data_IF_758745222003
#
_entry.id   IF_758745222003
#
_cell.length_a   1.000
_cell.length_b   1.000
_cell.length_c   1.000
_cell.angle_alpha   90.00
_cell.angle_beta   90.00
_cell.angle_gamma   90.00
#
_symmetry.space_group_name_H-M   'P 1'
#
loop_
_entity.id
_entity.type
_entity.pdbx_description
1 polymer ?
#
# COMPACT_ATOMS: atom_id res chain seq x y z
N UNK A 1 -30.95 14.70 19.36
CA UNK A 1 -30.23 13.76 20.43
C UNK A 1 -30.62 12.25 19.96
N UNK A 2 -31.74 11.75 20.41
CA UNK A 2 -32.08 9.97 20.17
C UNK A 2 -31.83 9.78 19.07
N UNK A 3 -31.92 10.21 17.58
CA UNK A 3 -31.52 9.83 16.51
C UNK A 3 -30.36 9.86 16.05
N UNK A 4 -29.34 11.36 16.50
CA UNK A 4 -28.09 10.96 16.53
C UNK A 4 -27.30 10.02 17.68
N UNK A 5 -27.67 9.71 18.83
CA UNK A 5 -27.28 8.59 19.27
C UNK A 5 -27.46 7.13 18.92
N UNK A 6 -28.73 6.56 18.11
CA UNK A 6 -28.70 5.45 17.41
C UNK A 6 -28.16 4.86 16.22
N UNK A 7 -28.03 6.40 15.29
CA UNK A 7 -26.99 6.39 14.01
C UNK A 7 -25.96 5.80 14.31
N UNK A 8 -25.16 6.61 15.24
CA UNK A 8 -23.94 6.13 15.97
C UNK A 8 -23.38 5.40 16.53
N UNK A 9 -24.38 4.57 17.02
CA UNK A 9 -24.62 3.32 17.51
C UNK A 9 -24.45 1.80 16.50
N UNK A 10 -25.42 2.72 15.48
CA UNK A 10 -25.36 1.42 14.34
C UNK A 10 -24.39 1.28 13.50
N UNK A 11 -23.87 2.67 12.96
CA UNK A 11 -22.09 2.43 12.47
C UNK A 11 -20.98 2.59 13.17
N UNK A 12 -21.34 2.25 14.21
CA UNK A 12 -20.62 1.88 15.42
C UNK A 12 -20.19 0.01 15.50
N UNK A 13 -21.52 -0.53 15.43
CA UNK A 13 -21.64 -2.06 14.90
C UNK A 13 -21.21 -2.39 14.21
N UNK A 14 -21.75 -1.59 13.11
CA UNK A 14 -21.78 -2.15 11.59
C UNK A 14 -19.89 -2.37 11.16
N UNK A 15 -19.04 -0.89 11.57
CA UNK A 15 -17.94 -0.81 11.36
C UNK A 15 -17.14 -2.15 11.93
N UNK A 16 -17.63 -2.09 13.34
CA UNK A 16 -16.62 -3.25 14.29
C UNK A 16 -17.16 -4.61 13.76
N UNK A 17 -18.33 -4.86 13.22
CA UNK A 17 -18.66 -6.08 12.17
C UNK A 17 -18.06 -5.93 11.11
N UNK A 18 -16.98 -5.01 10.29
CA UNK A 18 -16.42 -5.45 8.94
C UNK A 18 -14.97 -4.89 9.24
N UNK A 19 -14.69 -5.83 10.63
CA UNK A 19 -13.04 -5.83 11.51
C UNK A 19 -12.08 -4.19 11.08
N UNK A 20 -13.14 -3.33 11.24
CA UNK A 20 -12.33 -1.58 11.36
C UNK A 20 -11.70 -1.58 12.59
N UNK A 21 -10.73 -0.90 12.92
CA UNK A 21 -10.09 -0.31 13.84
C UNK A 21 -11.06 0.41 15.04
N UNK A 22 -10.70 -0.39 16.46
CA UNK A 22 -11.91 -0.12 17.61
C UNK A 22 -11.47 1.02 17.86
N UNK A 23 -10.52 2.36 17.74
CA UNK A 23 -9.85 3.27 17.98
C UNK A 23 -10.23 4.18 16.80
N UNK A 24 -10.28 3.39 15.76
CA UNK A 24 -10.69 4.27 14.27
C UNK A 24 -12.49 4.68 14.53
N UNK A 25 -12.96 3.16 14.98
CA UNK A 25 -14.52 4.12 15.20
C UNK A 25 -14.93 4.08 15.87
N UNK A 26 -14.09 4.53 16.88
CA UNK A 26 -14.30 5.62 18.19
C UNK A 26 -14.18 6.59 18.02
N UNK A 27 -12.56 7.32 17.14
CA UNK A 27 -12.84 8.38 16.37
C UNK A 27 -14.10 9.32 15.99
N UNK A 28 -14.45 8.04 14.66
CA UNK A 28 -15.42 8.26 13.71
C UNK A 28 -16.56 8.71 14.05
N UNK A 29 -16.93 7.74 15.17
CA UNK A 29 -18.43 8.28 15.80
C UNK A 29 -18.20 9.52 17.11
N UNK A 30 -17.19 9.41 17.83
CA UNK A 30 -17.18 11.26 18.22
C UNK A 30 -17.13 12.11 17.44
N UNK A 31 -16.22 12.32 15.90
CA UNK A 31 -16.48 13.36 15.70
C UNK A 31 -18.13 13.17 14.78
N UNK A 32 -18.65 12.06 14.36
CA UNK A 32 -19.90 12.83 13.45
C UNK A 32 -20.52 12.92 15.13
N UNK A 33 -21.08 12.84 16.43
CA UNK A 33 -21.45 13.54 17.31
C UNK A 33 -20.90 14.86 17.53
N UNK A 34 -19.57 15.44 16.86
CA UNK A 34 -19.30 17.05 17.59
C UNK A 34 -19.68 17.23 16.45
N UNK A 35 -19.70 17.03 15.09
CA UNK A 35 -19.78 17.63 13.79
C UNK A 35 -21.19 17.77 13.64
N UNK A 36 -22.30 16.95 14.18
CA UNK A 36 -23.83 17.04 14.02
C UNK A 36 -24.33 17.87 15.28
N UNK A 37 -23.45 18.32 15.96
CA UNK A 37 -23.86 19.56 17.19
C UNK A 37 -23.43 20.86 16.84
N UNK A 38 -22.03 20.98 16.03
CA UNK A 38 -21.95 22.07 15.97
C UNK A 38 -22.09 22.94 14.52
N UNK A 39 -21.99 21.94 13.39
CA UNK A 39 -22.81 22.80 12.05
C UNK A 39 -24.14 22.48 11.93
N UNK A 40 -24.54 23.62 11.21
CA UNK A 40 -25.98 23.73 11.06
C UNK A 40 -26.16 23.18 9.91
N UNK A 41 -27.36 22.22 9.52
CA UNK A 41 -28.10 21.99 8.74
C UNK A 41 -27.97 22.92 7.81
N UNK A 42 -28.02 22.24 6.29
CA UNK A 42 -28.45 23.15 4.99
C UNK A 42 -29.92 23.61 4.93
N UNK A 43 -30.08 24.83 4.56
CA UNK A 43 -31.58 25.43 4.91
C UNK A 43 -32.45 24.46 3.76
N UNK A 44 -33.45 23.94 4.36
CA UNK A 44 -34.16 22.21 3.49
C UNK A 44 -33.78 21.65 3.51
N UNK A 45 -33.03 21.10 4.12
CA UNK A 45 -32.58 19.68 3.99
C UNK A 45 -32.79 18.79 5.42
N UNK A 46 -32.89 17.88 4.95
CA UNK A 46 -33.65 16.79 6.19
C UNK A 46 -32.32 16.53 7.38
N UNK A 47 -32.64 15.70 8.32
CA UNK A 47 -31.71 15.64 9.33
C UNK A 47 -30.91 14.87 9.04
N UNK A 48 -31.90 13.23 8.35
CA UNK A 48 -31.18 12.27 8.15
C UNK A 48 -29.98 12.25 7.20
N UNK A 49 -30.06 13.24 6.00
CA UNK A 49 -29.14 12.99 4.70
C UNK A 49 -28.45 13.99 5.83
N UNK A 50 -28.30 15.23 6.15
CA UNK A 50 -27.29 15.91 7.02
C UNK A 50 -26.25 15.04 7.47
N UNK A 51 -27.05 14.22 8.55
CA UNK A 51 -25.91 12.78 9.30
C UNK A 51 -25.24 12.04 8.24
N UNK A 52 -25.87 11.36 7.00
CA UNK A 52 -25.49 10.85 5.71
C UNK A 52 -24.09 11.38 5.37
N UNK A 53 -24.52 13.08 5.02
CA UNK A 53 -23.14 13.63 4.68
C UNK A 53 -21.89 13.50 5.50
N UNK A 54 -22.69 13.95 6.56
CA UNK A 54 -21.31 14.09 7.26
C UNK A 54 -20.39 12.78 7.84
N UNK A 55 -21.34 11.56 7.55
CA UNK A 55 -20.29 10.51 7.90
C UNK A 55 -20.07 9.79 6.83
N UNK A 56 -20.28 10.65 5.85
CA UNK A 56 -19.47 9.77 3.85
C UNK A 56 -18.31 10.64 4.11
N UNK A 57 -18.28 12.12 4.43
CA UNK A 57 -16.95 13.19 4.22
C UNK A 57 -16.47 12.59 5.72
N UNK A 58 -16.91 12.14 6.71
CA UNK A 58 -15.82 11.51 7.83
C UNK A 58 -15.09 10.02 7.43
N UNK A 59 -16.26 9.24 6.74
CA UNK A 59 -15.03 7.83 5.94
C UNK A 59 -14.09 8.50 4.87
N UNK A 60 -14.41 9.84 4.43
CA UNK A 60 -13.50 9.76 3.20
C UNK A 60 -11.99 10.67 3.72
N UNK A 61 -12.14 10.74 5.00
CA UNK A 61 -11.59 11.29 5.73
C UNK A 61 -10.80 10.60 5.90
N UNK A 62 -11.03 9.46 6.35
CA UNK A 62 -10.13 8.32 7.16
C UNK A 62 -9.47 7.58 5.88
N UNK A 63 -10.18 7.13 4.88
CA UNK A 63 -9.64 6.83 3.36
C UNK A 63 -8.46 7.78 3.22
N UNK A 64 -8.04 9.10 3.28
CA UNK A 64 -7.69 9.94 2.84
C UNK A 64 -7.72 10.93 1.42
N UNK A 65 -7.09 11.26 1.41
CA UNK A 65 -7.27 12.32 -0.26
C UNK A 65 -6.61 11.60 -1.64
N UNK A 66 -7.58 11.38 -2.58
CA UNK A 66 -7.80 10.90 -3.74
C UNK A 66 -6.02 11.87 -4.72
N UNK A 67 -4.93 11.09 -4.34
CA UNK A 67 -4.27 11.53 -5.02
C UNK A 67 -3.95 11.41 -6.40
N UNK A 68 -3.75 12.70 -7.63
CA UNK A 68 -4.10 12.69 -8.79
C UNK A 68 -2.41 11.69 -8.66
N UNK A 69 -2.60 10.63 -10.12
CA UNK A 69 -1.65 9.80 -10.74
C UNK A 69 -0.33 10.46 -11.46
N UNK A 70 0.47 10.17 -10.58
CA UNK A 70 1.56 11.21 -12.35
C UNK A 70 2.28 9.40 -13.04
N UNK A 71 2.01 10.04 -14.26
CA UNK A 71 2.90 9.08 -14.77
C UNK A 71 4.00 9.57 -15.31
N UNK A 72 4.51 10.32 -14.95
CA UNK A 72 6.18 10.48 -15.10
C UNK A 72 6.57 9.27 -15.07
N UNK A 73 8.03 8.62 -15.70
CA UNK A 73 8.88 7.98 -15.59
C UNK A 73 9.74 7.59 -14.20
N UNK A 74 9.41 6.46 -12.92
CA UNK A 74 9.83 6.57 -12.14
C UNK A 74 9.96 4.38 -11.86
N UNK A 75 10.93 4.22 -10.60
CA UNK A 75 11.15 3.26 -10.40
C UNK A 75 10.32 3.07 -8.99
N UNK A 76 9.57 1.87 -8.81
CA UNK A 76 8.91 1.12 -7.59
C UNK A 76 9.37 -0.11 -7.31
N UNK A 77 9.59 -0.02 -5.85
CA UNK A 77 9.95 -0.81 -5.05
C UNK A 77 8.67 -1.42 -4.51
N UNK A 78 8.76 -2.62 -4.73
CA UNK A 78 7.36 -3.62 -4.05
C UNK A 78 8.19 -4.17 -2.64
N UNK A 79 6.98 -4.09 -1.58
CA UNK A 79 7.16 -4.50 -0.02
C UNK A 79 6.41 -5.02 0.36
N UNK A 80 6.20 -6.16 1.42
CA UNK A 80 5.30 -6.58 2.05
C UNK A 80 5.47 -7.81 2.49
N UNK A 81 4.27 -8.60 3.50
CA UNK A 81 4.78 -9.72 3.81
C UNK A 81 4.24 -10.92 2.59
N UNK A 82 4.66 -12.25 3.50
CA UNK A 82 4.33 -13.29 2.29
C UNK A 82 3.24 -13.56 1.90
N UNK A 83 2.64 -13.85 0.92
CA UNK A 83 0.93 -14.38 0.71
C UNK A 83 0.04 -12.94 0.07
N UNK A 84 0.72 -11.44 0.60
CA UNK A 84 0.12 -10.30 0.40
C UNK A 84 0.18 -9.96 -1.08
N UNK A 85 0.04 -11.00 -1.69
CA UNK A 85 -0.07 -10.71 -3.01
C UNK A 85 0.51 -9.47 -3.86
N UNK A 86 2.13 -9.52 -3.28
CA UNK A 86 3.37 -8.27 -4.25
C UNK A 86 3.42 -8.63 -5.76
N UNK A 87 3.82 -9.70 -5.94
CA UNK A 87 3.78 -10.51 -7.30
C UNK A 87 2.73 -10.18 -8.54
N UNK A 88 1.33 -10.74 -7.58
CA UNK A 88 0.39 -10.34 -8.60
C UNK A 88 0.12 -8.73 -9.00
N UNK A 89 0.18 -7.59 -7.74
CA UNK A 89 -0.25 -6.93 -7.87
C UNK A 89 1.28 -5.55 -8.57
N UNK A 90 2.51 -6.30 -9.08
CA UNK A 90 3.35 -6.00 -9.50
C UNK A 90 2.66 -5.88 -11.21
N UNK A 91 2.71 -7.02 -11.57
CA UNK A 91 1.77 -7.08 -13.20
C UNK A 91 0.59 -6.49 -13.27
N UNK A 92 -0.39 -6.28 -12.07
CA UNK A 92 -1.24 -5.40 -11.80
C UNK A 92 -0.94 -3.61 -12.42
N UNK A 93 0.29 -3.55 -11.18
CA UNK A 93 0.63 -1.95 -11.66
C UNK A 93 1.10 -1.67 -12.93
N UNK A 94 2.20 -2.69 -13.61
CA UNK A 94 2.56 -2.61 -15.14
C UNK A 94 1.50 -1.98 -16.14
N UNK A 95 0.37 -3.31 -15.75
CA UNK A 95 -0.71 -3.31 -17.02
C UNK A 95 -1.67 -1.85 -16.43
N UNK A 96 -1.51 -1.25 -15.46
CA UNK A 96 -1.86 -0.21 -15.25
C UNK A 96 -1.47 1.24 -15.90
N UNK A 97 0.32 1.07 -15.68
CA UNK A 97 0.27 2.03 -16.15
C UNK A 97 0.81 2.22 -17.83
N UNK A 98 0.67 0.95 -18.39
CA UNK A 98 0.51 0.40 -20.01
C UNK A 98 -0.77 1.16 -20.39
N UNK A 99 -1.82 1.04 -20.07
CA UNK A 99 -3.08 1.37 -20.18
C UNK A 99 -3.33 3.09 -20.12
N UNK A 100 -2.32 3.58 -19.55
CA UNK A 100 -1.65 5.18 -19.49
C UNK A 100 -0.92 6.04 -20.81
N UNK A 101 -0.62 4.55 -21.78
CA UNK A 101 0.38 4.79 -22.41
C UNK A 101 2.34 4.83 -22.09
N UNK A 102 2.59 4.27 -21.19
CA UNK A 102 3.76 4.11 -20.43
C UNK A 102 4.06 2.89 -20.73
N UNK A 103 6.07 2.75 -20.62
CA UNK A 103 6.24 1.52 -20.83
C UNK A 103 6.61 1.11 -19.40
N UNK A 104 6.12 -0.26 -18.99
CA UNK A 104 6.24 -0.72 -17.55
C UNK A 104 6.92 -1.82 -17.95
N UNK A 105 7.98 -2.15 -16.99
CA UNK A 105 8.45 -3.72 -16.77
C UNK A 105 8.60 -3.72 -15.55
N UNK A 106 9.41 -5.30 -15.70
CA UNK A 106 9.25 -5.98 -14.65
C UNK A 106 10.29 -6.70 -14.07
N UNK A 107 10.89 -6.79 -12.88
CA UNK A 107 11.81 -7.48 -12.31
C UNK A 107 11.79 -8.28 -11.10
N UNK A 108 12.20 -9.26 -11.22
CA UNK A 108 11.68 -10.66 -9.84
C UNK A 108 13.33 -10.58 -9.28
N UNK A 109 12.67 -9.91 -7.94
CA UNK A 109 13.68 -10.00 -6.83
C UNK A 109 13.28 -10.79 -5.71
N UNK A 110 12.38 -11.79 -5.39
CA UNK A 110 12.64 -13.28 -4.62
C UNK A 110 13.25 -14.58 -4.94
N UNK A 111 14.67 -13.96 -4.88
CA UNK A 111 15.51 -15.31 -4.50
C UNK A 111 15.16 -16.43 -3.57
N UNK A 112 14.52 -15.93 -2.79
CA UNK A 112 14.02 -17.17 -1.80
C UNK A 112 12.70 -18.30 -2.50
N UNK A 113 12.39 -17.67 -3.33
CA UNK A 113 10.89 -18.52 -4.17
C UNK A 113 10.70 -18.70 -5.36
N UNK A 114 11.62 -19.79 -5.78
CA UNK A 114 11.67 -19.87 -7.33
C UNK A 114 10.36 -19.68 -8.31
N UNK A 115 9.29 -20.44 -7.45
CA UNK A 115 8.16 -20.14 -7.98
C UNK A 115 7.26 -18.74 -8.02
N UNK A 116 7.91 -18.01 -7.69
CA UNK A 116 7.42 -16.25 -7.63
C UNK A 116 7.64 -15.74 -8.27
N UNK A 117 9.12 -16.05 -9.11
CA UNK A 117 9.97 -15.24 -10.09
C UNK A 117 9.26 -16.11 -11.31
N UNK A 118 8.62 -17.58 -11.60
CA UNK A 118 8.02 -18.03 -12.44
C UNK A 118 6.63 -17.27 -12.58
N UNK A 119 6.04 -17.51 -11.82
CA UNK A 119 4.87 -16.74 -11.64
C UNK A 119 4.76 -15.72 -12.26
N UNK A 120 5.79 -14.27 -11.52
CA UNK A 120 6.09 -13.27 -12.56
C UNK A 120 6.30 -13.17 -13.65
N UNK A 121 7.38 -14.04 -14.26
CA UNK A 121 7.35 -14.03 -15.61
C UNK A 121 5.74 -14.26 -16.73
N UNK A 122 5.60 -15.18 -15.96
CA UNK A 122 3.94 -15.66 -16.41
C UNK A 122 2.94 -14.67 -16.46
N UNK A 123 2.89 -13.59 -15.50
CA UNK A 123 2.04 -12.55 -15.14
C UNK A 123 2.62 -11.48 -16.45
N UNK A 124 4.00 -11.10 -16.54
CA UNK A 124 4.76 -10.16 -16.95
C UNK A 124 4.28 -10.23 -18.80
N UNK A 125 4.11 -11.52 -19.25
CA UNK A 125 4.10 -12.13 -20.90
C UNK A 125 2.21 -12.06 -20.97
N UNK A 126 1.56 -12.13 -19.71
CA UNK A 126 0.23 -11.63 -20.09
C UNK A 126 -0.19 -10.33 -20.45
N UNK A 127 0.56 -9.86 -19.60
CA UNK A 127 0.36 -7.93 -19.53
C UNK A 127 1.56 -7.50 -20.67
N UNK A 128 2.33 -8.35 -21.63
CA UNK A 128 3.27 -7.60 -22.34
C UNK A 128 4.23 -6.75 -21.89
N UNK A 129 4.53 -7.36 -20.28
CA UNK A 129 5.66 -6.36 -19.86
C UNK A 129 6.75 -7.10 -20.06
N UNK A 130 8.17 -6.15 -20.55
CA UNK A 130 9.19 -6.89 -20.53
C UNK A 130 9.69 -7.27 -19.18
N UNK A 131 10.07 -8.40 -18.56
CA UNK A 131 10.69 -9.06 -17.58
C UNK A 131 12.17 -9.38 -17.03
N UNK A 132 13.04 -8.88 -16.16
CA UNK A 132 13.66 -9.54 -16.04
C UNK A 132 13.90 -10.57 -14.42
N UNK A 133 14.82 -11.53 -14.54
CA UNK A 133 15.41 -12.30 -13.27
C UNK A 133 16.50 -13.02 -13.31
N UNK A 134 17.13 -13.30 -12.38
CA UNK A 134 18.45 -14.07 -12.62
C UNK A 134 18.07 -14.64 -11.50
N UNK A 135 18.01 -16.10 -12.33
CA UNK A 135 17.84 -17.61 -11.32
C UNK A 135 18.91 -18.25 -10.40
N UNK A 136 20.34 -17.36 -10.80
CA UNK A 136 21.40 -17.73 -10.31
C UNK A 136 21.82 -17.26 -9.30
N UNK A 137 21.66 -16.35 -8.90
CA UNK A 137 22.20 -15.02 -8.12
C UNK A 137 20.82 -15.18 -6.46
N UNK A 138 21.93 -15.12 -5.79
CA UNK A 138 21.16 -15.45 -4.21
C UNK A 138 20.94 -13.81 -3.59
N UNK A 139 21.27 -12.97 -4.10
CA UNK A 139 21.62 -11.28 -3.87
C UNK A 139 20.52 -10.90 -4.30
N UNK A 140 19.56 -10.26 -3.97
CA UNK A 140 18.27 -9.39 -4.50
C UNK A 140 18.70 -8.08 -4.81
N UNK A 141 19.31 -7.21 -4.08
CA UNK A 141 20.13 -6.01 -4.72
C UNK A 141 20.87 -6.49 -5.71
N UNK A 142 21.47 -7.39 -6.27
CA UNK A 142 22.59 -7.30 -7.83
C UNK A 142 21.38 -8.01 -9.05
N UNK A 143 20.41 -8.50 -8.59
CA UNK A 143 19.42 -8.83 -9.49
C UNK A 143 19.07 -7.18 -9.75
N UNK A 144 18.56 -6.68 -8.43
CA UNK A 144 18.05 -5.10 -8.86
C UNK A 144 18.64 -3.90 -9.34
N UNK A 145 20.48 -4.24 -9.13
CA UNK A 145 20.88 -3.53 -9.98
C UNK A 145 21.04 -3.92 -11.85
N UNK A 146 21.11 -4.94 -11.92
CA UNK A 146 21.13 -5.42 -13.30
C UNK A 146 19.88 -5.40 -13.59
N UNK A 147 18.79 -5.59 -13.13
CA UNK A 147 17.59 -5.17 -13.78
C UNK A 147 17.52 -3.96 -14.48
N UNK A 148 17.61 -2.80 -13.40
CA UNK A 148 18.02 -1.46 -13.41
C UNK A 148 18.88 -1.22 -15.03
N UNK A 149 19.45 -2.03 -15.03
CA UNK A 149 20.71 -2.02 -16.46
C UNK A 149 19.80 -2.23 -17.48
N UNK A 150 19.53 -3.38 -17.48
CA UNK A 150 18.25 -4.28 -18.51
C UNK A 150 17.51 -3.63 -19.33
N UNK A 151 17.05 -2.25 -18.20
CA UNK A 151 15.77 -1.58 -18.76
C UNK A 151 15.90 -0.32 -19.05
N UNK A 152 16.70 0.38 -19.98
CA UNK A 152 17.01 1.64 -19.66
C UNK A 152 16.17 2.83 -20.16
N UNK A 153 16.08 2.08 -20.84
CA UNK A 153 14.25 2.68 -21.47
C UNK A 153 12.84 2.78 -21.07
N UNK A 154 12.84 2.18 -19.64
CA UNK A 154 11.66 1.61 -19.63
C UNK A 154 11.08 3.15 -18.59
N UNK A 155 10.24 3.85 -18.80
CA UNK A 155 9.02 4.55 -18.06
C UNK A 155 8.96 4.11 -16.55
N UNK A 156 8.58 2.79 -16.47
CA UNK A 156 8.25 2.81 -15.24
C UNK A 156 8.66 1.30 -15.22
N UNK A 157 9.47 1.00 -14.13
CA UNK A 157 10.17 -0.20 -13.42
C UNK A 157 10.06 -0.64 -12.48
N UNK A 158 9.14 -1.67 -12.29
CA UNK A 158 8.63 -2.75 -10.75
C UNK A 158 9.50 -3.82 -10.78
N UNK A 159 10.45 -3.27 -9.25
CA UNK A 159 10.54 -4.18 -8.43
C UNK A 159 9.95 -5.20 -7.78
N UNK A 160 10.20 -6.20 -8.07
CA UNK A 160 8.83 -7.42 -6.84
C UNK A 160 10.17 -8.18 -5.74
N UNK A 161 9.73 -7.50 -4.51
CA UNK A 161 10.99 -8.94 -3.59
C UNK A 161 10.38 -9.76 -3.10
N UNK A 162 11.14 -10.14 -2.62
CA UNK A 162 10.50 -11.60 -1.71
C UNK A 162 9.96 -10.58 -0.04
N UNK A 163 8.43 -11.47 0.03
CA UNK A 163 7.95 -11.41 1.39
C UNK A 163 8.09 -12.52 2.22
N UNK A 164 8.50 -12.37 3.68
CA UNK A 164 8.62 -12.92 4.73
C UNK A 164 7.44 -13.55 5.53
N UNK A 165 7.28 -14.02 6.51
CA UNK A 165 6.11 -14.75 7.32
C UNK A 165 6.17 -13.45 8.43
N UNK A 166 7.20 -12.87 8.61
CA UNK A 166 7.48 -11.69 9.86
C UNK A 166 8.41 -10.69 9.16
N UNK A 167 8.46 -9.97 9.74
CA UNK A 167 9.71 -8.74 9.60
C UNK A 167 10.77 -9.05 10.60
N UNK A 168 11.69 -9.68 10.10
CA UNK A 168 13.06 -10.28 10.53
C UNK A 168 13.79 -8.88 10.25
N UNK A 169 15.10 -8.36 10.92
CA UNK A 169 16.46 -7.79 10.47
C UNK A 169 16.90 -8.39 9.52
N UNK A 170 17.23 -9.46 9.23
CA UNK A 170 17.56 -9.73 7.95
C UNK A 170 16.34 -9.08 6.55
N UNK A 171 15.94 -9.56 6.51
CA UNK A 171 14.61 -8.64 5.40
C UNK A 171 14.71 -7.55 5.51
N UNK A 172 14.79 -6.68 6.40
CA UNK A 172 14.87 -5.02 6.37
C UNK A 172 16.14 -4.85 5.99
N UNK A 173 17.18 -5.66 6.21
CA UNK A 173 18.13 -5.06 5.66
C UNK A 173 18.48 -5.28 3.86
N UNK A 174 17.72 -6.81 4.08
CA UNK A 174 18.08 -7.30 2.51
C UNK A 174 16.96 -6.16 1.58
N UNK A 175 15.79 -5.30 2.08
CA UNK A 175 15.34 -4.52 1.62
C UNK A 175 15.91 -3.42 1.36
N UNK A 176 16.44 -3.09 2.45
CA UNK A 176 17.74 -1.60 2.60
C UNK A 176 19.11 -1.69 1.28
N UNK A 177 19.15 -2.70 1.35
CA UNK A 177 20.01 -3.15 0.23
C UNK A 177 19.27 -3.01 -1.10
N UNK A 178 18.16 -3.93 -1.30
CA UNK A 178 17.85 -3.47 -2.16
C UNK A 178 17.13 -2.16 -2.89
N UNK A 179 16.62 -1.16 -2.19
CA UNK A 179 16.66 0.28 -2.17
C UNK A 179 17.34 0.97 -3.06
N UNK A 180 18.77 0.66 -1.72
CA UNK A 180 19.79 1.02 -2.07
C UNK A 180 20.52 0.85 -3.55
N UNK A 181 20.36 -0.20 -4.05
CA UNK A 181 20.90 -0.52 -5.77
C UNK A 181 19.99 -0.22 -6.59
N UNK A 182 18.53 -0.27 -6.48
CA UNK A 182 17.22 -0.13 -7.15
C UNK A 182 17.35 1.25 -7.30
N UNK A 183 17.55 2.54 -6.47
CA UNK A 183 17.17 3.51 -5.81
C UNK A 183 15.87 4.20 -6.38
N UNK A 184 14.56 3.70 -6.05
CA UNK A 184 13.11 3.29 -6.01
C UNK A 184 12.87 4.92 -5.74
N UNK A 185 11.66 5.76 -6.86
CA UNK A 185 11.40 6.81 -6.61
C UNK A 185 10.05 6.48 -5.73
N UNK A 186 9.56 5.16 -5.24
CA UNK A 186 8.33 5.09 -4.63
C UNK A 186 8.83 3.61 -4.05
N UNK A 187 8.28 3.94 -3.05
CA UNK A 187 8.68 2.01 -2.39
C UNK A 187 6.93 1.75 -2.02
N UNK A 188 5.85 0.84 -2.54
CA UNK A 188 5.26 0.65 -2.00
C UNK A 188 4.73 -0.49 -0.99
N UNK A 189 4.17 -0.65 -0.21
CA UNK A 189 3.89 -1.49 0.49
C UNK A 189 2.40 -2.52 0.24
N UNK A 190 2.56 -3.41 -0.26
CA UNK A 190 1.51 -4.43 -0.38
C UNK A 190 0.56 -4.97 1.01
N UNK A 191 -0.11 -4.53 1.09
CA UNK A 191 -1.02 -5.71 2.10
C UNK A 191 -2.29 -6.10 1.87
N UNK A 192 -3.04 -7.03 1.94
CA UNK A 192 -4.25 -7.97 1.82
C UNK A 192 -4.89 -7.06 2.73
N UNK A 193 -6.39 -6.90 2.13
CA UNK A 193 -7.51 -6.15 2.75
C UNK A 193 -8.08 -7.51 4.02
N UNK A 194 -7.80 -8.28 3.63
CA UNK A 194 -8.60 -9.36 4.35
C UNK A 194 -7.78 -9.34 5.81
N UNK A 195 -6.44 -8.49 5.98
CA UNK A 195 -5.50 -8.68 7.30
C UNK A 195 -6.58 -7.84 8.22
N UNK A 196 -7.60 -6.88 8.21
CA UNK A 196 -8.12 -6.02 8.93
C UNK A 196 -7.06 -5.34 10.12
N UNK A 197 -6.92 -5.64 11.44
CA UNK A 197 -6.21 -4.99 12.54
C UNK A 197 -4.88 -5.30 12.29
N UNK A 198 -4.65 -6.33 11.30
CA UNK A 198 -3.21 -6.62 11.45
C UNK A 198 -2.47 -5.86 10.16
N UNK A 199 -3.44 -5.27 9.37
CA UNK A 199 -2.50 -4.37 8.21
C UNK A 199 -1.83 -3.40 9.21
N UNK A 200 -2.37 -2.56 9.64
CA UNK A 200 -1.92 -1.44 10.59
C UNK A 200 -0.79 -1.80 11.38
N UNK A 201 -0.42 -3.37 12.12
CA UNK A 201 1.07 -3.54 12.81
C UNK A 201 2.01 -3.64 11.57
N UNK A 202 1.13 -4.41 10.69
CA UNK A 202 2.31 -4.79 9.48
C UNK A 202 2.89 -3.36 9.13
N UNK A 203 1.69 -2.36 8.41
CA UNK A 203 2.39 -1.21 7.85
C UNK A 203 3.26 -0.23 9.16
N UNK A 204 2.84 -0.41 10.22
CA UNK A 204 3.78 -0.01 11.42
C UNK A 204 5.18 -0.27 11.56
N UNK A 205 5.25 -1.79 11.17
CA UNK A 205 7.11 -1.90 11.27
C UNK A 205 7.08 -2.30 10.02
N UNK A 206 7.04 -1.67 8.64
CA UNK A 206 7.40 -0.95 7.39
C UNK A 206 7.76 0.31 7.58
N UNK A 207 6.70 0.94 8.20
CA UNK A 207 7.40 2.31 8.75
C UNK A 207 8.52 2.45 9.85
N UNK A 208 9.57 2.90 9.57
CA UNK A 208 11.06 3.58 10.53
C UNK A 208 10.09 3.84 11.50
N UNK A 209 10.27 3.07 12.40
CA UNK A 209 10.17 3.57 14.06
C UNK A 209 11.13 3.82 15.23
N UNK A 210 11.53 4.62 15.39
CA UNK A 210 12.34 5.19 16.60
C UNK A 210 12.91 3.71 17.08
N UNK A 211 14.11 2.88 16.88
CA UNK A 211 14.62 1.74 17.98
C UNK A 211 15.06 2.50 19.25
N UNK A 212 14.87 1.44 20.42
CA UNK A 212 14.45 1.80 21.67
C UNK A 212 16.05 3.16 22.48
N UNK A 213 17.07 3.21 21.25
CA UNK A 213 18.23 4.19 21.50
C UNK A 213 17.89 5.23 20.41
N UNK A 214 16.98 5.59 19.57
CA UNK A 214 17.03 6.81 19.06
C UNK A 214 17.69 6.76 17.40
N UNK A 215 17.34 7.79 17.03
CA UNK A 215 17.44 8.41 15.40
C UNK A 215 17.90 7.29 14.47
N UNK A 216 16.91 6.90 13.80
CA UNK A 216 16.87 6.57 12.61
C UNK A 216 17.40 7.51 11.20
N UNK A 217 18.25 7.97 10.36
CA UNK A 217 18.28 9.05 9.64
C UNK A 217 17.06 9.36 8.99
N UNK A 218 16.55 8.05 8.34
CA UNK A 218 15.05 7.94 7.70
C UNK A 218 13.95 8.49 7.98
N UNK A 219 13.89 9.81 8.66
CA UNK A 219 12.92 10.84 9.57
C UNK A 219 11.45 10.35 8.64
N UNK A 220 11.17 10.20 7.26
CA UNK A 220 10.16 10.54 6.35
C UNK A 220 9.88 8.75 5.82
N UNK A 221 8.97 8.23 6.45
CA UNK A 221 8.63 7.20 5.75
C UNK A 221 8.77 6.92 4.69
N UNK A 222 9.49 5.98 4.45
CA UNK A 222 9.84 5.40 2.94
C UNK A 222 8.65 4.72 2.04
N UNK A 223 7.88 4.14 2.66
CA UNK A 223 6.34 3.20 2.64
C UNK A 223 5.11 4.01 2.26
N UNK A 224 4.97 3.96 0.59
CA UNK A 224 3.42 4.22 0.54
C UNK A 224 2.50 2.98 0.33
N UNK A 225 1.42 2.83 1.23
CA UNK A 225 0.33 1.63 1.16
C UNK A 225 0.06 1.96 -0.20
N UNK A 226 0.07 0.73 -1.00
CA UNK A 226 -0.69 -0.19 -2.32
C UNK A 226 -1.80 0.11 -2.36
N UNK A 227 -2.81 1.23 -2.07
CA UNK A 227 -4.36 1.48 -1.97
C UNK A 227 -4.62 -0.01 -3.26
N UNK A 228 -5.46 -0.92 -2.50
CA UNK A 228 -6.62 -1.82 -3.24
C UNK A 228 -7.21 -1.41 -4.13
N UNK A 229 -7.57 -1.78 -5.93
CA UNK A 229 -8.26 -1.39 -6.80
C UNK A 229 -9.36 -2.57 -6.24
#
# INVERSE_FOLDING_TARGET
>A
DALLSEVARDIQRALLQADVNVELTARLTQRLKARATEEKPPAGANMRDFLIRIIYEEIRNILGENRPYDVKPKRILLVGLFGQGKTTHAAKLARFYQKKGVRADLIAADVHRPAAIDQLEQLARRVNAGFYADRTETRAEEIARAGRARFPDSDVLILDTAGRSGLDEDLLAEIRRCKSAFEPNEVLLVLDAAMGQAAGRSAGAFRPGRGPHGRDPDQDGWVREAGGA
#
